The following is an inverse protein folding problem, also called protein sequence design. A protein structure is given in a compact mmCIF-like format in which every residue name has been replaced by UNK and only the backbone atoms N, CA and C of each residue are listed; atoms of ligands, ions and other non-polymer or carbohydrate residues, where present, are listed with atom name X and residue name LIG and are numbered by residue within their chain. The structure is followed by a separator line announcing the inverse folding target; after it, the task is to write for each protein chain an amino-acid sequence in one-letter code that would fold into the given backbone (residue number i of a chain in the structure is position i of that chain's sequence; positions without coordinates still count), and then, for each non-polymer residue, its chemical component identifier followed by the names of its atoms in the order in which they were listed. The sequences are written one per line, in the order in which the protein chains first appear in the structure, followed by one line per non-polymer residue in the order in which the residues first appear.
data_IF_450424810879
#
_entry.id   IF_450424810879
#
_cell.length_a   1.000
_cell.length_b   1.000
_cell.length_c   1.000
_cell.angle_alpha   90.00
_cell.angle_beta   90.00
_cell.angle_gamma   90.00
#
_symmetry.space_group_name_H-M   'P 1'
#
loop_
_entity.id
_entity.type
_entity.pdbx_description
1 polymer ?
#
# COMPACT_ATOMS: atom_id res chain seq x y z
N UNK A 1 18.97 21.78 -32.18
CA UNK A 1 17.44 21.04 -32.26
C UNK A 1 17.64 19.63 -31.30
N UNK A 2 17.47 20.00 -29.55
CA UNK A 2 17.84 19.15 -28.81
C UNK A 2 16.75 18.01 -28.35
N UNK A 3 17.18 16.61 -28.37
CA UNK A 3 16.36 15.67 -28.85
C UNK A 3 15.65 15.28 -27.24
N UNK A 4 14.02 15.03 -27.37
CA UNK A 4 13.57 14.10 -26.58
C UNK A 4 13.73 13.43 -25.97
N UNK A 5 14.66 13.10 -24.46
CA UNK A 5 14.97 12.62 -23.30
C UNK A 5 13.28 11.48 -23.54
N UNK A 6 12.92 10.62 -24.06
CA UNK A 6 11.67 9.92 -23.27
C UNK A 6 11.86 9.92 -21.69
N UNK A 7 10.88 10.60 -21.30
CA UNK A 7 10.84 10.47 -19.74
C UNK A 7 11.01 8.56 -19.46
N UNK A 8 11.64 8.34 -19.04
CA UNK A 8 11.84 6.40 -18.85
C UNK A 8 10.71 5.79 -17.66
N UNK A 9 9.77 5.87 -18.07
CA UNK A 9 8.93 5.94 -16.66
C UNK A 9 9.37 4.59 -15.71
N UNK A 10 9.41 5.00 -14.47
CA UNK A 10 9.93 3.86 -13.56
C UNK A 10 9.74 3.08 -13.08
N UNK A 11 10.30 1.66 -13.44
CA UNK A 11 9.63 0.41 -13.37
C UNK A 11 9.49 -0.44 -11.78
N UNK A 12 8.78 -0.41 -11.19
CA UNK A 12 9.31 -1.07 -9.82
C UNK A 12 9.32 -2.28 -10.09
N UNK A 13 10.39 -2.71 -9.63
CA UNK A 13 11.01 -4.57 -9.79
C UNK A 13 11.04 -4.58 -8.80
N UNK A 14 10.75 -6.85 -8.60
CA UNK A 14 10.90 -7.20 -7.48
C UNK A 14 12.37 -7.16 -6.92
N UNK A 15 13.57 -6.72 -7.81
CA UNK A 15 15.12 -6.20 -7.10
C UNK A 15 14.43 -4.89 -6.04
N UNK A 16 14.24 -4.28 -6.00
CA UNK A 16 12.98 -3.10 -5.27
C UNK A 16 12.76 -3.33 -4.26
N UNK A 17 11.76 -4.25 -4.38
CA UNK A 17 10.93 -4.84 -3.09
C UNK A 17 12.21 -5.39 -2.24
N UNK A 18 12.72 -6.49 -2.60
CA UNK A 18 13.74 -7.27 -1.74
C UNK A 18 14.37 -6.06 -1.07
N UNK A 19 15.26 -4.92 -1.68
CA UNK A 19 15.83 -3.86 -1.18
C UNK A 19 15.57 -3.27 -0.06
N UNK A 20 13.74 -2.63 -0.34
CA UNK A 20 12.92 -2.04 0.52
C UNK A 20 12.94 -2.64 1.90
N UNK A 21 12.54 -4.16 1.45
CA UNK A 21 12.30 -4.75 2.92
C UNK A 21 13.61 -5.23 3.85
N UNK A 22 14.81 -5.35 3.36
CA UNK A 22 16.09 -5.58 4.14
C UNK A 22 16.54 -4.02 4.37
N UNK A 23 16.31 -3.03 3.48
CA UNK A 23 16.59 -1.76 4.22
C UNK A 23 16.20 -1.24 5.17
N UNK A 24 14.55 -1.31 5.42
CA UNK A 24 13.44 -1.13 6.61
C UNK A 24 14.32 -1.76 7.72
N UNK A 25 14.16 -2.90 7.30
CA UNK A 25 14.67 -4.01 8.55
C UNK A 25 16.42 -3.38 9.74
N UNK A 26 17.37 -2.93 8.37
CA UNK A 26 18.44 -2.44 8.53
C UNK A 26 18.45 -0.84 9.55
N UNK A 27 17.56 -0.36 8.83
CA UNK A 27 16.78 1.36 9.57
C UNK A 27 15.98 1.39 10.58
N UNK A 28 15.29 -0.30 11.11
CA UNK A 28 14.32 -0.05 12.04
C UNK A 28 14.57 1.42 12.95
N UNK A 29 15.42 1.68 13.26
CA UNK A 29 15.74 2.96 14.23
C UNK A 29 15.16 3.98 13.50
N UNK A 30 15.19 4.46 12.08
CA UNK A 30 14.26 5.86 11.35
C UNK A 30 12.71 5.43 11.52
N UNK A 31 12.20 4.25 12.14
CA UNK A 31 10.66 4.14 11.66
C UNK A 31 10.22 3.97 12.97
N UNK A 32 10.77 5.03 14.10
CA UNK A 32 10.27 5.41 15.33
C UNK A 32 8.50 5.78 16.19
N UNK A 33 7.73 5.73 14.90
CA UNK A 33 6.68 6.14 14.73
C UNK A 33 6.05 7.54 15.18
N UNK A 34 7.55 8.59 15.39
CA UNK A 34 7.23 10.18 15.49
C UNK A 34 6.91 10.25 14.36
N UNK A 35 6.39 12.13 14.77
CA UNK A 35 5.45 12.35 13.19
C UNK A 35 6.69 12.35 12.48
N UNK A 36 6.49 12.39 11.11
CA UNK A 36 7.33 12.33 9.55
C UNK A 36 8.22 11.65 10.09
N UNK A 37 8.55 10.89 11.33
CA UNK A 37 9.89 10.02 11.03
C UNK A 37 9.88 8.94 10.11
N UNK A 38 8.57 8.29 9.64
CA UNK A 38 8.67 7.73 8.67
C UNK A 38 8.64 7.60 7.64
N UNK A 39 8.23 8.81 6.91
CA UNK A 39 8.88 9.57 5.57
C UNK A 39 9.81 10.30 5.39
N UNK A 40 10.47 10.99 6.64
CA UNK A 40 11.86 11.00 6.44
C UNK A 40 13.15 9.59 6.29
N UNK A 41 12.48 8.64 6.53
CA UNK A 41 12.89 7.15 6.72
C UNK A 41 12.65 6.55 5.40
N UNK A 42 12.07 6.76 4.41
CA UNK A 42 11.50 6.60 3.11
C UNK A 42 12.40 7.71 2.31
N UNK A 43 12.77 8.90 2.61
CA UNK A 43 13.78 9.81 1.99
C UNK A 43 15.01 9.55 1.84
N UNK A 44 15.21 8.64 2.74
CA UNK A 44 16.58 8.29 3.49
C UNK A 44 17.08 6.87 2.54
N UNK A 45 15.66 6.52 2.29
CA UNK A 45 15.95 4.59 1.57
C UNK A 45 15.97 5.32 0.06
N UNK A 46 15.37 6.14 -0.59
CA UNK A 46 15.17 7.31 -2.44
C UNK A 46 16.14 7.94 -2.24
N UNK A 47 17.49 8.32 -1.50
CA UNK A 47 18.34 9.09 -1.36
C UNK A 47 19.52 8.01 -1.81
N UNK A 48 19.63 6.86 -1.00
CA UNK A 48 21.02 5.87 -0.88
C UNK A 48 20.54 4.60 -2.17
N UNK A 49 19.32 4.80 -2.83
CA UNK A 49 19.12 3.91 -4.22
C UNK A 49 19.47 4.74 -4.94
N UNK A 50 19.42 6.63 -5.78
CA UNK A 50 19.63 6.64 -6.40
C UNK A 50 18.18 6.91 -6.80
N UNK A 51 17.10 7.09 -5.99
CA UNK A 51 15.57 7.14 -6.90
C UNK A 51 14.84 8.61 -6.87
N UNK A 52 15.87 9.42 -6.33
CA UNK A 52 15.16 10.72 -5.95
C UNK A 52 14.08 11.58 -7.10
N UNK A 53 15.13 11.73 -8.29
CA UNK A 53 14.69 11.92 -9.88
C UNK A 53 13.72 11.30 -10.29
N UNK A 54 13.12 10.18 -9.84
CA UNK A 54 12.64 8.70 -10.27
C UNK A 54 10.98 8.46 -9.66
N UNK A 55 10.94 8.75 -8.01
CA UNK A 55 10.08 8.37 -7.34
C UNK A 55 10.17 9.07 -6.01
N UNK A 56 9.14 9.76 -5.47
CA UNK A 56 8.94 10.46 -4.04
C UNK A 56 9.13 9.35 -3.13
N UNK A 57 9.84 9.60 -2.06
CA UNK A 57 9.49 8.65 -0.68
C UNK A 57 8.22 8.64 -0.02
N UNK A 58 6.89 9.43 -0.81
CA UNK A 58 5.19 8.89 -0.25
C UNK A 58 4.91 7.54 -1.12
N UNK A 59 5.75 7.12 -2.22
CA UNK A 59 5.24 6.14 -3.25
C UNK A 59 6.02 5.39 -2.31
N UNK A 60 7.37 5.11 -2.19
CA UNK A 60 7.67 4.02 -1.54
C UNK A 60 6.80 3.73 -0.44
N UNK A 61 7.09 4.94 0.51
CA UNK A 61 6.10 4.59 2.00
C UNK A 61 4.40 4.02 1.51
N UNK A 62 3.94 3.92 0.68
CA UNK A 62 2.55 3.47 -0.03
C UNK A 62 2.85 2.12 -0.31
N UNK A 63 3.85 1.87 -1.13
CA UNK A 63 4.81 0.42 -1.49
C UNK A 63 4.53 -0.50 -0.06
N UNK A 64 5.38 0.08 0.92
CA UNK A 64 5.80 -0.88 1.90
C UNK A 64 4.62 -1.16 2.83
N UNK A 65 3.73 0.29 2.93
CA UNK A 65 1.96 -0.06 3.63
C UNK A 65 1.27 -1.44 2.99
N UNK A 66 1.41 -1.17 1.61
CA UNK A 66 0.89 -2.35 0.60
C UNK A 66 1.44 -4.07 1.27
N UNK A 67 2.63 -4.00 1.16
CA UNK A 67 3.20 -4.82 1.73
C UNK A 67 2.97 -5.13 3.27
N UNK A 68 2.99 -4.51 3.94
CA UNK A 68 2.31 -4.93 5.62
C UNK A 68 1.05 -5.79 5.17
N UNK A 69 0.14 -4.66 4.26
CA UNK A 69 -1.38 -5.06 4.47
C UNK A 69 -1.59 -6.73 4.01
N UNK A 70 -1.27 -7.16 2.74
CA UNK A 70 -0.78 -8.61 2.08
C UNK A 70 -0.49 -9.07 3.01
N UNK A 71 0.66 -8.86 4.01
CA UNK A 71 1.17 -9.34 5.01
C UNK A 71 0.33 -10.14 6.00
N UNK A 72 -0.82 -8.85 5.93
CA UNK A 72 -1.87 -8.88 7.48
C UNK A 72 -2.45 -9.93 7.03
N UNK A 73 -3.15 -9.83 5.82
CA UNK A 73 -4.14 -10.33 5.21
C UNK A 73 -3.78 -12.46 4.77
N UNK A 74 -2.51 -12.64 4.98
CA UNK A 74 -1.88 -13.65 4.68
C UNK A 74 -1.48 -14.71 6.46
N UNK A 75 -1.46 -13.99 7.28
CA UNK A 75 -1.00 -14.17 8.99
C UNK A 75 -2.29 -14.35 9.70
N UNK A 76 -3.18 -13.95 9.35
CA UNK A 76 -4.34 -13.70 9.92
C UNK A 76 -5.27 -14.03 9.00
N UNK A 77 -5.75 -15.25 8.33
CA UNK A 77 -6.77 -15.82 7.65
C UNK A 77 -8.00 -15.61 8.43
N UNK A 78 -8.96 -14.96 8.13
CA UNK A 78 -10.34 -14.61 8.59
C UNK A 78 -11.19 -15.38 8.49
N UNK A 79 -10.87 -15.97 9.89
CA UNK A 79 -11.52 -16.99 10.51
C UNK A 79 -12.83 -17.65 10.05
N UNK A 80 -12.82 -18.96 9.32
CA UNK A 80 -13.86 -19.20 9.06
C UNK A 80 -14.36 -20.05 7.25
N UNK A 81 -13.82 -19.18 6.58
CA UNK A 81 -13.65 -19.61 5.15
C UNK A 81 -12.66 -20.83 4.74
N UNK A 82 -13.21 -22.09 4.39
CA UNK A 82 -12.15 -22.62 3.84
C UNK A 82 -11.66 -22.46 2.11
N UNK A 83 -10.41 -22.27 1.87
CA UNK A 83 -9.51 -21.81 0.78
C UNK A 83 -9.73 -23.19 -0.26
N UNK A 84 -10.82 -23.21 -0.68
CA UNK A 84 -10.90 -24.00 -1.84
C UNK A 84 -10.44 -23.20 -3.26
N UNK A 85 -10.62 -22.32 -2.80
CA UNK A 85 -10.65 -21.35 -4.36
C UNK A 85 -9.30 -20.74 -4.83
N UNK A 86 -8.25 -21.57 -5.12
CA UNK A 86 -7.41 -21.26 -5.40
C UNK A 86 -6.36 -19.34 -4.80
N UNK A 87 -6.75 -18.94 -3.85
CA UNK A 87 -6.73 -17.65 -2.93
C UNK A 87 -5.22 -17.32 -2.72
N UNK A 88 -4.51 -16.44 -3.14
CA UNK A 88 -3.02 -16.99 -2.67
C UNK A 88 -2.81 -17.06 -0.89
N UNK A 89 -2.12 -17.88 -1.04
CA UNK A 89 -1.99 -18.74 0.54
C UNK A 89 0.03 -17.95 0.81
N UNK A 90 -0.39 -17.92 2.28
CA UNK A 90 1.32 -17.15 2.71
C UNK A 90 2.45 -18.22 2.06
N UNK A 91 1.95 -19.08 1.54
CA UNK A 91 3.45 -20.36 0.96
C UNK A 91 3.19 -19.78 -0.69
N UNK A 92 2.01 -19.21 -1.16
CA UNK A 92 2.41 -18.74 -2.23
C UNK A 92 2.53 -16.98 -2.65
N UNK A 93 2.83 -16.33 -1.83
CA UNK A 93 3.61 -14.99 -1.98
C UNK A 93 4.67 -14.95 -1.92
N UNK A 94 5.61 -14.54 -2.73
CA UNK A 94 6.95 -14.94 -2.65
C UNK A 94 7.39 -13.50 -1.50
N UNK A 95 6.73 -12.69 -1.15
CA UNK A 95 7.18 -12.08 -0.18
C UNK A 95 7.06 -12.45 1.13
N UNK A 96 6.50 -13.31 1.48
CA UNK A 96 5.79 -13.33 2.88
C UNK A 96 6.99 -13.96 4.03
N UNK A 97 8.02 -14.81 3.32
CA UNK A 97 9.34 -15.00 4.13
C UNK A 97 9.42 -13.91 4.67
N UNK A 98 10.26 -12.75 3.53
CA UNK A 98 11.03 -11.69 4.14
C UNK A 98 9.98 -10.65 4.58
N UNK A 99 8.68 -10.65 4.76
CA UNK A 99 7.75 -10.08 5.37
C UNK A 99 7.79 -10.48 7.08
N UNK A 100 7.57 -11.98 7.32
CA UNK A 100 7.42 -12.31 8.36
C UNK A 100 9.16 -12.05 8.94
N UNK A 101 9.88 -12.39 8.45
CA UNK A 101 11.31 -12.10 8.88
C UNK A 101 11.30 -10.40 9.66
N UNK A 102 11.22 -9.49 8.84
CA UNK A 102 10.90 -8.38 8.71
C UNK A 102 10.05 -7.46 9.85
N UNK A 103 9.00 -8.24 9.83
CA UNK A 103 8.23 -7.90 10.94
C UNK A 103 7.28 -8.47 11.74
N UNK A 104 7.32 -9.71 11.57
CA UNK A 104 6.67 -10.99 11.83
C UNK A 104 7.23 -11.82 13.82
N UNK A 105 7.80 -10.90 13.48
CA UNK A 105 9.36 -11.85 15.06
C UNK A 105 9.61 -11.20 15.91
N UNK A 106 9.04 -9.76 16.49
CA UNK A 106 9.21 -9.12 18.39
C UNK A 106 7.99 -9.69 18.73
N UNK A 107 8.07 -10.50 19.82
CA UNK A 107 7.51 -10.80 20.92
C UNK A 107 8.19 -9.36 22.16
N UNK A 108 7.57 -8.50 21.87
CA UNK A 108 7.50 -6.83 22.76
C UNK A 108 6.75 -7.63 23.78
N UNK A 109 6.79 -8.98 24.64
CA UNK A 109 6.29 -9.20 25.84
C UNK A 109 7.68 -8.66 26.74
N UNK A 110 7.75 -8.00 27.19
CA UNK A 110 7.59 -7.42 28.61
C UNK A 110 6.59 -8.20 29.54
N UNK A 111 7.18 -8.99 30.18
CA UNK A 111 6.06 -9.68 31.25
C UNK A 111 5.53 -8.21 32.18
N UNK A 112 4.70 -8.58 32.34
CA UNK A 112 3.89 -7.70 33.58
C UNK A 112 4.64 -7.98 34.63
N UNK A 113 5.68 -6.77 35.01
CA UNK A 113 6.43 -6.58 36.04
C UNK A 113 5.29 -6.76 37.20
N UNK A 114 5.20 -7.97 38.04
CA UNK A 114 4.15 -7.94 39.06
C UNK A 114 4.98 -7.27 40.26
N UNK A 115 4.37 -5.85 40.22
CA UNK A 115 5.20 -4.88 41.31
C UNK A 115 4.46 -5.38 42.72
N UNK A 116 4.84 -6.54 43.69
CA UNK A 116 4.60 -6.52 45.16
C UNK A 116 4.83 -4.84 45.79
N UNK A 117 3.39 -4.66 46.37
CA UNK A 117 3.26 -3.45 47.01
C UNK A 117 3.45 -3.89 48.49
N UNK A 118 4.67 -3.31 48.93
CA UNK A 118 4.45 -2.62 50.16
C UNK A 118 5.57 -1.82 50.45
N UNK A 119 4.90 -0.85 51.34
CA UNK A 119 5.54 0.78 51.85
C UNK A 119 6.65 0.76 52.81
N UNK A 120 6.60 1.50 53.41
CA UNK A 120 6.15 3.40 53.54
C UNK A 120 7.43 4.34 53.90
N UNK A 121 6.88 5.67 53.40
CA UNK A 121 7.64 6.69 54.00
C UNK A 121 8.97 7.12 54.32
N UNK A 122 9.40 8.42 53.41
CA UNK A 122 9.84 9.29 54.05
C UNK A 122 10.27 10.36 53.38
N UNK A 123 10.13 11.64 54.39
CA UNK A 123 9.84 13.07 53.64
C UNK A 123 11.29 13.44 53.23
N UNK A 124 11.63 14.68 52.41
CA UNK A 124 12.17 16.15 53.30
C UNK A 124 12.52 16.84 51.99
N UNK A 125 11.57 18.54 51.83
CA UNK A 125 12.10 19.63 51.94
C UNK A 125 12.05 20.07 50.40
N UNK A 126 11.69 21.38 50.32
CA UNK A 126 11.80 22.39 49.65
C UNK A 126 13.05 23.26 49.71
N UNK A 127 13.91 23.59 48.43
CA UNK A 127 14.38 24.79 48.66
C UNK A 127 14.50 25.78 47.43
N UNK A 128 13.51 27.04 47.87
CA UNK A 128 13.21 28.18 47.01
C UNK A 128 14.31 29.19 47.24
N UNK A 129 15.11 29.87 45.94
CA UNK A 129 15.06 31.41 46.07
C UNK A 129 15.20 32.22 44.32
N UNK A 130 14.93 33.25 44.42
CA UNK A 130 14.73 34.47 43.33
C UNK A 130 15.97 34.45 42.42
N UNK A 131 15.90 35.28 41.49
CA UNK A 131 16.88 35.86 40.03
C UNK A 131 17.18 37.40 40.97
N UNK A 132 17.90 38.01 40.44
CA UNK A 132 17.42 39.14 39.08
C UNK A 132 19.14 39.30 38.00
N UNK A 133 18.36 39.16 36.82
CA UNK A 133 18.30 40.58 35.76
C UNK A 133 20.43 41.19 35.31
N UNK A 134 20.32 40.91 34.16
CA UNK A 134 21.21 42.06 33.15
C UNK A 134 20.84 42.33 32.07
N UNK A 135 20.98 43.54 31.56
CA UNK A 135 19.98 43.81 30.50
C UNK A 135 21.12 43.57 29.08
N UNK A 136 20.38 43.42 27.92
CA UNK A 136 20.59 44.23 26.83
C UNK A 136 19.91 42.81 25.78
N UNK A 137 19.30 43.53 24.97
CA UNK A 137 19.41 43.02 23.43
C UNK A 137 18.00 43.60 22.39
N UNK A 138 18.36 44.39 21.43
CA UNK A 138 17.63 44.36 20.56
C UNK A 138 16.62 43.29 19.88
N UNK A 139 15.56 43.24 19.72
CA UNK A 139 14.33 42.48 19.53
C UNK A 139 14.54 42.10 17.69
N UNK A 140 15.66 40.70 17.97
CA UNK A 140 15.68 40.08 16.66
C UNK A 140 14.63 39.33 17.00
N UNK A 141 13.83 39.30 15.95
CA UNK A 141 13.05 37.44 16.06
C UNK A 141 14.18 36.73 16.17
N UNK A 142 13.25 35.73 17.21
CA UNK A 142 14.07 34.91 17.85
C UNK A 142 13.86 34.15 16.82
N UNK A 143 15.54 32.73 16.46
CA UNK A 143 15.99 32.33 15.62
C UNK A 143 15.07 31.06 15.32
N UNK A 144 14.29 30.71 16.53
CA UNK A 144 13.19 29.77 16.49
C UNK A 144 12.03 30.11 15.70
N UNK A 145 11.62 31.37 15.61
CA UNK A 145 10.93 32.20 14.93
C UNK A 145 10.67 32.24 13.14
N UNK A 146 12.37 32.24 13.04
CA UNK A 146 12.51 32.08 11.43
C UNK A 146 12.61 30.65 10.88
N UNK A 147 13.15 29.75 12.03
CA UNK A 147 13.06 28.16 12.14
C UNK A 147 11.51 27.59 11.72
N UNK A 148 10.76 28.09 12.37
CA UNK A 148 9.30 27.59 12.49
C UNK A 148 8.56 28.24 10.74
N UNK A 149 8.78 30.13 10.73
CA UNK A 149 8.19 30.35 9.64
C UNK A 149 8.89 29.97 8.20
N UNK A 150 9.94 29.38 7.99
CA UNK A 150 10.67 28.61 7.26
C UNK A 150 9.86 27.45 7.00
N UNK A 151 9.66 26.46 8.20
CA UNK A 151 8.89 25.23 7.81
C UNK A 151 7.78 25.64 7.51
N UNK A 152 6.98 26.09 8.03
CA UNK A 152 5.42 26.29 7.68
C UNK A 152 5.33 26.60 5.97
N UNK A 153 6.14 27.71 5.79
CA UNK A 153 6.61 28.09 4.42
C UNK A 153 6.91 27.13 2.91
N UNK A 154 7.54 26.23 4.17
CA UNK A 154 8.21 24.66 3.29
C UNK A 154 7.06 23.78 3.50
N UNK A 155 6.53 23.50 4.34
CA UNK A 155 5.33 22.68 4.54
C UNK A 155 4.10 23.06 3.47
N UNK A 156 3.69 24.24 3.53
CA UNK A 156 2.62 25.11 2.66
C UNK A 156 2.71 24.73 1.10
N UNK A 157 3.76 24.64 0.81
CA UNK A 157 4.65 24.12 -0.70
C UNK A 157 4.59 22.53 -1.27
N UNK A 158 4.87 21.59 0.03
CA UNK A 158 5.04 19.96 -0.27
C UNK A 158 3.60 19.48 -0.02
N UNK A 159 2.34 20.55 0.69
CA UNK A 159 1.22 19.90 0.49
C UNK A 159 0.55 19.82 -0.89
N UNK A 160 0.80 21.05 -1.53
CA UNK A 160 0.42 21.85 -2.86
C UNK A 160 1.16 21.16 -3.86
N UNK A 161 2.70 20.08 -3.51
CA UNK A 161 2.93 19.41 -4.43
C UNK A 161 2.15 18.12 -4.62
N UNK A 162 2.30 18.00 -2.86
CA UNK A 162 1.87 16.25 -2.88
C UNK A 162 0.12 16.44 -3.34
N UNK A 163 -0.87 17.68 -3.50
CA UNK A 163 -1.98 17.45 -3.59
C UNK A 163 -2.47 17.50 -5.38
N UNK A 164 -1.30 17.93 -5.83
CA UNK A 164 -1.11 18.06 -7.43
C UNK A 164 -0.73 16.41 -7.57
N UNK A 165 0.25 15.75 -7.24
CA UNK A 165 0.63 14.31 -7.32
C UNK A 165 -0.53 13.24 -7.31
N UNK A 166 -1.36 13.27 -5.93
CA UNK A 166 -2.62 12.74 -5.91
C UNK A 166 -4.06 13.40 -6.86
N UNK A 167 -3.78 14.31 -7.42
CA UNK A 167 -4.72 14.99 -8.60
C UNK A 167 -4.47 14.21 -9.94
N UNK A 168 -3.21 14.25 -10.36
CA UNK A 168 -2.41 13.60 -11.16
C UNK A 168 -2.84 11.60 -11.07
N UNK A 169 -2.74 11.00 -9.68
CA UNK A 169 -3.09 9.80 -9.39
C UNK A 169 -4.19 9.34 -9.82
N UNK A 170 -5.10 9.45 -9.16
CA UNK A 170 -6.85 10.08 -9.59
C UNK A 170 -7.25 9.53 -10.53
N UNK A 171 -6.30 11.03 -11.57
CA UNK A 171 -6.78 10.68 -12.93
C UNK A 171 -6.22 9.59 -13.76
N UNK A 172 -5.02 8.93 -13.43
CA UNK A 172 -3.92 7.77 -14.08
C UNK A 172 -5.51 6.17 -13.75
N UNK A 173 -5.58 6.65 -12.58
CA UNK A 173 -6.47 5.22 -11.65
C UNK A 173 -7.86 5.61 -12.34
N UNK A 174 -8.81 6.57 -12.37
CA UNK A 174 -9.83 6.28 -12.90
C UNK A 174 -9.66 5.95 -14.64
N UNK A 175 -8.67 6.28 -15.09
CA UNK A 175 -8.08 5.96 -16.69
C UNK A 175 -8.22 4.44 -17.22
N UNK A 176 -7.64 3.76 -16.03
CA UNK A 176 -7.33 2.62 -16.03
C UNK A 176 -8.71 1.82 -16.21
N UNK A 177 -9.45 2.39 -14.89
CA UNK A 177 -10.38 1.69 -14.30
C UNK A 177 -11.62 1.50 -15.39
N UNK A 178 -11.14 2.82 -16.32
CA UNK A 178 -12.21 3.39 -17.54
C UNK A 178 -11.41 2.13 -18.42
N UNK A 179 -10.28 2.13 -18.81
CA UNK A 179 -9.69 0.73 -19.74
C UNK A 179 -10.04 -0.42 -19.47
N UNK A 180 -10.18 -0.70 -18.34
CA UNK A 180 -10.47 -2.10 -17.48
C UNK A 180 -11.86 -2.39 -17.94
N UNK A 181 -13.05 -1.45 -17.55
CA UNK A 181 -14.39 -1.86 -17.95
C UNK A 181 -14.65 -1.65 -19.29
N UNK A 182 -13.97 -1.18 -20.77
CA UNK A 182 -13.94 -1.48 -21.46
C UNK A 182 -13.49 -2.48 -21.61
N UNK A 183 -12.28 -3.26 -21.64
CA UNK A 183 -12.01 -4.58 -21.73
C UNK A 183 -13.11 -5.90 -21.16
N UNK A 184 -13.35 -5.22 -20.36
CA UNK A 184 -14.50 -6.64 -19.19
C UNK A 184 -15.77 -6.41 -20.37
N UNK A 185 -16.41 -5.37 -20.47
CA UNK A 185 -17.55 -5.15 -21.63
C UNK A 185 -17.23 -5.73 -22.96
N UNK A 186 -16.24 -5.60 -23.64
CA UNK A 186 -15.69 -6.46 -25.32
C UNK A 186 -15.83 -7.83 -24.67
N UNK A 187 -14.64 -8.40 -24.14
CA UNK A 187 -15.01 -9.99 -23.26
C UNK A 187 -16.25 -10.04 -23.32
N UNK A 188 -17.23 -9.65 -22.12
CA UNK A 188 -18.78 -10.17 -21.99
C UNK A 188 -19.43 -9.96 -23.26
N UNK A 189 -18.84 -9.15 -24.28
CA UNK A 189 -20.06 -9.25 -25.31
C UNK A 189 -19.48 -10.16 -26.26
N UNK A 190 -18.47 -10.64 -26.56
CA UNK A 190 -17.98 -11.82 -27.06
C UNK A 190 -18.40 -13.38 -26.64
N UNK A 191 -18.07 -12.85 -25.28
CA UNK A 191 -18.50 -13.82 -24.69
C UNK A 191 -20.18 -14.31 -24.81
N UNK A 192 -21.05 -13.33 -24.66
CA UNK A 192 -22.73 -13.24 -25.38
C UNK A 192 -23.08 -13.21 -26.52
N UNK A 193 -22.55 -13.06 -27.76
CA UNK A 193 -22.29 -13.47 -28.87
C UNK A 193 -22.01 -15.30 -29.21
N UNK A 194 -20.96 -15.58 -28.48
CA UNK A 194 -20.59 -17.21 -28.11
C UNK A 194 -21.51 -18.28 -28.17
N UNK A 195 -22.23 -17.36 -26.75
CA UNK A 195 -23.22 -18.45 -25.76
C UNK A 195 -25.16 -17.83 -27.39
N UNK A 196 -25.09 -17.49 -27.75
CA UNK A 196 -25.89 -17.28 -28.36
C UNK A 196 -25.44 -17.91 -30.31
N UNK A 197 -24.07 -18.24 -30.41
CA UNK A 197 -24.21 -19.17 -31.06
C UNK A 197 -24.53 -20.69 -31.32
N UNK A 198 -24.15 -20.79 -29.29
CA UNK A 198 -24.38 -22.22 -29.26
C UNK A 198 -25.56 -22.19 -29.21
N UNK A 199 -26.55 -21.46 -28.50
CA UNK A 199 -27.80 -21.55 -28.69
C UNK A 199 -28.63 -21.66 -29.25
N UNK A 200 -28.37 -20.76 -30.57
CA UNK A 200 -28.99 -21.02 -31.87
C UNK A 200 -28.89 -22.58 -32.63
N UNK A 201 -27.36 -23.29 -32.60
CA UNK A 201 -27.23 -24.30 -33.03
C UNK A 201 -28.07 -25.19 -32.29
N UNK A 202 -27.49 -25.21 -30.63
CA UNK A 202 -28.75 -26.31 -30.22
C UNK A 202 -30.04 -26.36 -30.48
N UNK A 203 -30.43 -25.17 -30.32
CA UNK A 203 -32.05 -25.09 -31.14
C UNK A 203 -32.04 -25.93 -32.34
N UNK A 204 -31.28 -25.80 -33.26
CA UNK A 204 -31.06 -26.34 -35.06
C UNK A 204 -31.08 -28.14 -34.50
N UNK A 205 -30.41 -28.02 -33.50
CA UNK A 205 -29.65 -29.58 -33.88
C UNK A 205 -31.06 -30.42 -32.78
N UNK A 206 -31.74 -29.88 -32.01
CA UNK A 206 -33.16 -30.31 -31.21
C UNK A 206 -34.21 -30.33 -32.53
N UNK A 207 -34.53 -29.31 -32.99
CA UNK A 207 -35.40 -29.45 -34.25
C UNK A 207 -34.83 -30.83 -35.29
N UNK A 208 -33.95 -31.11 -35.60
CA UNK A 208 -33.68 -31.60 -36.34
C UNK A 208 -33.99 -32.97 -36.05
N UNK A 209 -33.64 -33.21 -34.73
CA UNK A 209 -33.71 -34.54 -33.41
C UNK A 209 -35.41 -34.37 -33.99
N UNK A 210 -36.28 -33.51 -33.52
CA UNK A 210 -37.46 -33.74 -33.72
C UNK A 210 -38.00 -34.08 -34.77
N UNK A 211 -37.87 -33.31 -35.77
CA UNK A 211 -37.97 -33.94 -36.90
C UNK A 211 -38.20 -34.96 -37.52
N UNK A 212 -36.83 -35.79 -36.90
CA UNK A 212 -36.63 -37.17 -37.17
C UNK A 212 -37.48 -38.02 -36.28
N UNK A 213 -37.82 -37.51 -34.90
CA UNK A 213 -38.35 -38.29 -34.21
C UNK A 213 -40.00 -39.18 -34.57
N UNK A 214 -40.44 -37.38 -35.44
CA UNK A 214 -41.79 -37.66 -36.08
C UNK A 214 -42.04 -38.51 -37.03
N UNK A 215 -40.87 -37.92 -37.87
CA UNK A 215 -40.80 -39.05 -39.54
C UNK A 215 -40.71 -41.07 -38.38
N UNK A 216 -39.92 -40.98 -37.43
CA UNK A 216 -39.77 -42.58 -37.39
C UNK A 216 -41.37 -42.89 -36.53
N UNK A 217 -42.07 -41.59 -36.06
CA UNK A 217 -42.98 -41.76 -35.35
C UNK A 217 -44.35 -42.43 -36.21
N UNK A 218 -44.26 -41.76 -37.66
CA UNK A 218 -45.17 -41.47 -38.41
C UNK A 218 -44.76 -43.42 -39.22
N UNK A 219 -43.84 -43.99 -39.17
CA UNK A 219 -43.08 -44.89 -40.18
C UNK A 219 -43.45 -46.31 -38.60
N UNK A 220 -43.51 -45.70 -37.87
CA UNK A 220 -44.05 -47.07 -36.58
C UNK A 220 -45.50 -46.88 -36.52
N UNK A 221 -46.29 -46.24 -36.95
CA UNK A 221 -47.63 -46.19 -37.11
C UNK A 221 -48.10 -46.68 -38.44
N UNK A 222 -47.83 -47.17 -39.46
CA UNK A 222 -48.24 -47.92 -40.63
C UNK A 222 -47.93 -49.24 -40.73
#
# INVERSE_FOLDING_TARGET
MAEKSQEDVFKWTDEHTQVLIRWRVANEALFTGKRNAAIKGFEAFVMEQGLQDRLAAAFVKKKWENLKQKYKDLKCPATGVSTEDGEPTAASWKWYSAMDEAIGGRPSITPPALIASSGPDVAVASTSSVSPDTSRKRTRKSLEDVIKEMEERESAREQEAVEREEKRWREKEEKEERRERARQEWEERRHAEDREREERWRQEANQREERLLNLLEIIAKK
#
